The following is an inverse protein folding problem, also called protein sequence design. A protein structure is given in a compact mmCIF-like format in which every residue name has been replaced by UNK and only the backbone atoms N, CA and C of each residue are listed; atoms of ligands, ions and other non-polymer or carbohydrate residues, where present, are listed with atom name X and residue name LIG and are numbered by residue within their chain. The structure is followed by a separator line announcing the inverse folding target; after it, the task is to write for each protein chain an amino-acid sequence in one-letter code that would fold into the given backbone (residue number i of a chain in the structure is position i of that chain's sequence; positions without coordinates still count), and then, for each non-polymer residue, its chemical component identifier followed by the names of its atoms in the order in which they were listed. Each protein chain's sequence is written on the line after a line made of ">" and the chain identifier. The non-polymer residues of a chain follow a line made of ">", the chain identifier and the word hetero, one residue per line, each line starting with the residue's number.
data_IF_859292002068
#
_entry.id   IF_859292002068
#
_cell.length_a   1.000
_cell.length_b   1.000
_cell.length_c   1.000
_cell.angle_alpha   90.00
_cell.angle_beta   90.00
_cell.angle_gamma   90.00
#
_symmetry.space_group_name_H-M   'P 1'
#
loop_
_entity.id
_entity.type
_entity.pdbx_description
1 polymer ?
#
# COMPACT_ATOMS: atom_id res chain seq x y z
N UNK A 1 22.31 -22.99 -17.93
CA UNK A 1 23.45 -23.08 -18.23
C UNK A 1 24.44 -24.10 -17.56
N UNK A 2 24.81 -24.78 -16.26
CA UNK A 2 25.04 -25.43 -16.25
C UNK A 2 24.48 -27.01 -16.20
N UNK A 3 23.30 -26.92 -15.64
CA UNK A 3 22.80 -28.33 -16.08
C UNK A 3 22.60 -28.79 -17.70
N UNK A 4 22.62 -27.71 -18.54
CA UNK A 4 22.71 -28.14 -20.06
C UNK A 4 24.49 -28.76 -20.26
N UNK A 5 25.29 -27.98 -19.79
CA UNK A 5 27.14 -27.80 -20.05
C UNK A 5 26.92 -29.60 -19.15
N UNK A 6 26.50 -29.74 -18.01
CA UNK A 6 26.68 -31.41 -17.32
C UNK A 6 26.25 -32.11 -17.90
N UNK A 7 25.02 -31.76 -18.97
CA UNK A 7 23.82 -32.77 -19.26
C UNK A 7 23.36 -33.71 -18.13
N UNK A 8 22.84 -33.29 -16.74
CA UNK A 8 22.18 -33.42 -15.84
C UNK A 8 21.59 -32.32 -14.90
N UNK A 9 20.71 -32.71 -14.13
CA UNK A 9 20.10 -31.53 -13.47
C UNK A 9 20.88 -31.35 -12.33
N UNK A 10 20.81 -29.48 -12.36
CA UNK A 10 21.59 -29.10 -11.39
C UNK A 10 20.83 -28.02 -10.43
N UNK A 11 21.24 -28.19 -9.19
CA UNK A 11 20.82 -27.45 -8.19
C UNK A 11 21.72 -26.09 -7.47
N UNK A 12 21.33 -25.16 -8.09
CA UNK A 12 22.34 -23.66 -7.85
C UNK A 12 21.58 -23.17 -6.28
N UNK A 13 22.13 -22.58 -5.54
CA UNK A 13 21.64 -21.87 -4.01
C UNK A 13 22.21 -20.45 -4.42
N UNK A 14 21.68 -19.16 -4.66
CA UNK A 14 22.37 -17.90 -4.34
C UNK A 14 22.53 -17.49 -3.26
N UNK A 15 23.20 -17.56 -2.42
CA UNK A 15 23.56 -16.57 -1.08
C UNK A 15 22.84 -14.96 -1.11
N UNK A 16 22.51 -14.90 0.22
CA UNK A 16 21.99 -13.14 0.29
C UNK A 16 22.49 -12.39 -0.58
N UNK A 17 23.76 -12.30 -0.88
CA UNK A 17 24.19 -11.12 -0.98
C UNK A 17 24.52 -11.16 -2.63
N UNK A 18 24.63 -12.32 -3.18
CA UNK A 18 24.29 -12.36 -4.85
C UNK A 18 22.68 -11.85 -5.25
N UNK A 19 22.13 -12.59 -4.43
CA UNK A 19 20.72 -12.43 -4.73
C UNK A 19 20.36 -10.83 -5.46
N UNK A 20 20.97 -9.84 -5.40
CA UNK A 20 20.30 -8.48 -5.38
C UNK A 20 21.03 -8.29 -6.75
N UNK A 21 21.43 -8.56 -7.49
CA UNK A 21 23.10 -8.54 -8.43
C UNK A 21 22.48 -9.61 -9.41
N UNK A 22 21.83 -10.97 -9.59
CA UNK A 22 21.72 -11.81 -10.37
C UNK A 22 20.06 -12.17 -10.24
N UNK A 23 19.30 -11.70 -9.12
CA UNK A 23 17.70 -11.55 -9.26
C UNK A 23 17.14 -9.97 -9.84
N UNK A 24 15.60 -9.99 -10.32
CA UNK A 24 14.82 -8.83 -9.65
C UNK A 24 15.12 -8.56 -7.87
N UNK A 25 14.98 -7.48 -7.96
CA UNK A 25 14.48 -6.45 -6.87
C UNK A 25 13.31 -5.89 -6.68
N UNK A 26 12.87 -5.23 -6.00
CA UNK A 26 11.75 -4.15 -5.82
C UNK A 26 12.62 -2.97 -5.85
N UNK A 27 11.73 -2.57 -6.61
CA UNK A 27 12.37 -0.74 -6.97
C UNK A 27 12.06 0.05 -5.93
N UNK A 28 13.19 1.18 -5.25
CA UNK A 28 12.87 2.38 -4.80
C UNK A 28 11.79 2.85 -5.13
N UNK A 29 11.09 4.07 -4.53
CA UNK A 29 9.53 4.53 -4.44
C UNK A 29 10.09 6.14 -4.01
N UNK A 30 9.61 6.88 -4.66
CA UNK A 30 9.13 8.45 -4.15
C UNK A 30 7.82 7.96 -4.61
N UNK A 31 7.07 8.69 -3.42
CA UNK A 31 5.70 9.00 -3.34
C UNK A 31 5.02 9.88 -2.78
N UNK A 32 4.45 10.61 -3.41
CA UNK A 32 3.77 11.78 -2.98
C UNK A 32 2.10 12.11 -2.45
N UNK A 33 1.62 11.58 -1.67
CA UNK A 33 -0.09 11.67 -1.65
C UNK A 33 -0.34 13.22 -1.09
N UNK A 34 -1.59 13.33 -1.57
CA UNK A 34 -2.42 14.50 -1.31
C UNK A 34 -3.89 14.22 -1.00
N UNK A 35 -4.08 14.89 0.17
CA UNK A 35 -5.77 13.95 0.50
C UNK A 35 -6.55 15.40 1.28
N UNK A 36 -7.42 15.59 0.25
CA UNK A 36 -8.57 16.89 0.68
C UNK A 36 -9.62 16.06 1.77
N UNK A 37 -10.17 16.68 2.56
CA UNK A 37 -11.91 16.05 3.40
C UNK A 37 -12.62 17.39 3.49
N UNK A 38 -13.91 17.13 3.80
CA UNK A 38 -14.47 18.01 4.40
C UNK A 38 -14.53 18.13 5.76
N UNK A 39 -15.56 18.89 6.20
CA UNK A 39 -15.03 19.50 7.54
C UNK A 39 -15.53 18.16 8.84
N UNK A 40 -16.54 17.52 8.36
CA UNK A 40 -16.70 16.08 8.60
C UNK A 40 -15.46 14.81 8.46
N UNK A 41 -14.69 15.12 7.53
CA UNK A 41 -13.64 14.39 7.64
C UNK A 41 -13.73 13.20 6.60
N UNK A 42 -14.72 13.59 5.58
CA UNK A 42 -15.09 12.59 4.13
C UNK A 42 -13.95 12.95 3.27
N UNK A 43 -13.53 12.13 3.14
CA UNK A 43 -12.38 12.31 1.98
C UNK A 43 -13.07 12.69 0.40
N UNK A 44 -12.83 14.23 0.01
CA UNK A 44 -13.16 15.02 -1.11
C UNK A 44 -12.52 14.87 -2.36
N UNK A 45 -10.90 14.51 -2.16
CA UNK A 45 -10.25 14.67 -2.95
C UNK A 45 -8.39 13.87 -2.71
N UNK A 46 -8.39 12.96 -3.53
CA UNK A 46 -7.03 12.22 -3.00
C UNK A 46 -6.05 12.06 -4.31
N UNK A 47 -4.56 12.80 -4.27
CA UNK A 47 -3.78 12.70 -5.09
C UNK A 47 -3.12 11.94 -4.45
N UNK A 48 -2.27 10.64 -5.85
CA UNK A 48 -0.92 9.93 -5.11
C UNK A 48 -0.02 9.90 -6.63
N UNK A 49 1.19 10.38 -6.34
CA UNK A 49 2.18 10.33 -7.72
C UNK A 49 3.15 9.52 -6.94
N UNK A 50 3.56 8.78 -7.88
CA UNK A 50 4.79 7.70 -7.90
C UNK A 50 6.44 8.03 -8.70
N UNK A 51 7.38 7.96 -8.27
CA UNK A 51 8.27 7.51 -9.20
C UNK A 51 8.95 6.29 -8.53
N UNK A 52 10.09 5.47 -9.84
CA UNK A 52 10.72 4.66 -9.67
C UNK A 52 11.77 4.08 -10.04
N UNK A 53 12.54 3.93 -9.73
CA UNK A 53 13.76 3.82 -11.16
C UNK A 53 13.74 2.18 -11.36
N UNK A 54 14.25 2.16 -12.98
CA UNK A 54 14.38 1.39 -13.29
C UNK A 54 15.50 0.96 -14.53
N UNK A 55 15.49 0.25 -14.97
CA UNK A 55 16.92 -0.16 -15.98
C UNK A 55 16.03 0.22 -17.64
N UNK A 56 16.65 0.71 -18.58
CA UNK A 56 16.20 0.92 -19.78
C UNK A 56 15.11 0.38 -20.37
N UNK A 57 13.77 0.61 -20.72
CA UNK A 57 12.79 -0.65 -20.78
C UNK A 57 12.20 -1.32 -19.76
N UNK A 58 12.26 -0.87 -18.82
CA UNK A 58 11.92 -1.63 -17.87
C UNK A 58 10.52 -0.59 -17.32
N UNK A 59 9.66 -1.22 -16.53
CA UNK A 59 8.41 -0.65 -15.51
C UNK A 59 8.54 0.06 -14.69
N UNK A 60 7.75 0.94 -14.58
CA UNK A 60 7.44 1.22 -12.63
C UNK A 60 6.86 0.41 -11.96
N UNK A 61 7.24 0.73 -10.85
CA UNK A 61 6.40 -0.14 -9.89
C UNK A 61 5.06 0.55 -9.79
N UNK A 62 3.89 -0.60 -9.17
CA UNK A 62 2.77 0.40 -9.44
C UNK A 62 1.98 0.65 -8.25
N UNK A 63 2.66 1.23 -7.07
CA UNK A 63 2.37 1.66 -6.59
C UNK A 63 1.21 2.51 -6.07
N UNK A 64 0.58 2.80 -6.85
CA UNK A 64 -0.59 3.77 -6.86
C UNK A 64 -2.36 2.83 -6.99
N UNK A 65 -1.68 1.64 -7.27
CA UNK A 65 -2.75 0.91 -8.27
C UNK A 65 -3.86 0.53 -6.81
N UNK A 66 -3.65 0.29 -5.44
CA UNK A 66 -4.51 0.80 -4.27
C UNK A 66 -5.33 1.88 -3.62
N UNK A 67 -4.72 3.10 -3.96
CA UNK A 67 -5.61 4.55 -3.75
C UNK A 67 -6.25 4.33 -4.99
N UNK A 68 -6.39 3.94 -6.46
CA UNK A 68 -7.21 4.21 -6.95
C UNK A 68 -8.90 3.12 -6.16
N UNK A 69 -8.92 2.50 -4.98
CA UNK A 69 -9.81 1.29 -5.10
C UNK A 69 -10.29 1.15 -3.50
N UNK A 70 -9.24 1.66 -2.82
CA UNK A 70 -9.19 1.48 -0.68
C UNK A 70 -10.17 2.49 -0.44
N UNK A 71 -10.13 3.96 -0.99
CA UNK A 71 -11.05 4.72 -0.12
C UNK A 71 -11.91 5.23 -0.95
N UNK A 72 -12.83 5.73 -0.93
CA UNK A 72 -13.61 6.70 -1.29
C UNK A 72 -13.08 8.01 -1.50
N UNK A 73 -13.47 8.96 -2.56
CA UNK A 73 -13.03 10.34 -2.87
C UNK A 73 -13.90 10.66 -4.63
N UNK A 74 -14.34 11.43 -4.11
CA UNK A 74 -14.62 12.18 -5.62
C UNK A 74 -14.27 12.63 -7.00
N UNK A 75 -12.48 13.28 -6.06
CA UNK A 75 -11.68 13.60 -7.56
C UNK A 75 -10.51 12.58 -7.12
N UNK A 76 -10.44 12.28 -7.41
CA UNK A 76 -8.71 11.57 -8.02
C UNK A 76 -8.16 11.52 -8.95
N UNK A 77 -6.90 11.68 -8.41
CA UNK A 77 -5.67 11.34 -9.90
C UNK A 77 -5.01 10.37 -9.03
N UNK A 78 -4.28 9.51 -10.12
CA UNK A 78 -2.90 8.72 -9.68
C UNK A 78 -2.36 8.94 -10.97
N UNK A 79 -0.52 8.85 -10.62
CA UNK A 79 0.32 9.35 -11.30
C UNK A 79 1.67 8.11 -11.54
N UNK A 80 2.27 7.26 -12.73
CA UNK A 80 3.17 6.64 -12.62
C UNK A 80 4.51 7.23 -13.12
N UNK A 81 5.43 7.23 -12.80
CA UNK A 81 6.80 7.51 -13.73
C UNK A 81 7.95 6.93 -13.21
N UNK A 82 8.33 6.96 -14.26
CA UNK A 82 10.09 5.69 -14.35
C UNK A 82 10.87 6.72 -14.58
N UNK A 83 12.15 6.47 -13.32
CA UNK A 83 13.20 7.07 -13.76
C UNK A 83 13.87 5.96 -14.43
N UNK A 84 14.49 6.23 -15.67
CA UNK A 84 15.39 5.17 -16.10
C UNK A 84 16.83 5.59 -15.43
N UNK A 85 17.65 4.49 -15.27
CA UNK A 85 18.57 4.25 -14.09
C UNK A 85 19.42 3.10 -14.57
N UNK A 86 20.74 3.11 -14.21
CA UNK A 86 21.86 2.22 -14.39
C UNK A 86 21.76 1.26 -13.47
N UNK A 87 20.17 0.86 -13.09
CA UNK A 87 20.38 -0.73 -11.79
C UNK A 87 20.20 -1.22 -12.69
N UNK A 88 20.28 -2.93 -11.53
CA UNK A 88 19.89 -3.92 -11.47
C UNK A 88 18.00 -4.17 -11.99
N UNK A 89 17.49 -4.61 -12.59
CA UNK A 89 16.47 -4.43 -13.21
C UNK A 89 15.23 -5.25 -11.95
N UNK A 90 14.49 -3.72 -11.67
CA UNK A 90 12.99 -4.01 -10.99
C UNK A 90 12.00 -4.50 -11.72
N UNK A 91 11.67 -5.10 -10.42
CA UNK A 91 10.44 -5.98 -10.91
C UNK A 91 9.35 -6.38 -10.14
N UNK A 92 8.56 -7.76 -10.28
CA UNK A 92 7.49 -7.90 -9.15
C UNK A 92 8.20 -8.35 -8.62
N UNK A 93 7.45 -8.30 -6.63
CA UNK A 93 8.11 -9.06 -6.18
C UNK A 93 6.84 -9.16 -5.09
N UNK A 94 6.96 -9.87 -3.94
CA UNK A 94 5.59 -10.36 -3.24
C UNK A 94 5.01 -9.14 -3.14
N UNK A 95 3.46 -8.86 -3.48
CA UNK A 95 2.79 -7.90 -3.41
C UNK A 95 3.39 -6.84 -4.16
N UNK A 96 3.14 -6.65 -5.59
CA UNK A 96 4.05 -5.79 -6.40
C UNK A 96 2.95 -4.64 -6.72
N UNK A 97 3.62 -3.41 -5.99
CA UNK A 97 2.98 -2.09 -6.28
C UNK A 97 2.21 -2.01 -4.69
N UNK A 98 1.45 -3.05 -4.05
CA UNK A 98 0.45 -3.07 -3.01
C UNK A 98 1.59 -2.82 -1.68
N UNK A 99 2.73 -2.99 -1.67
CA UNK A 99 3.40 -3.49 -0.23
C UNK A 99 4.10 -1.85 -0.21
N UNK A 100 4.80 -1.25 -1.36
CA UNK A 100 5.08 0.06 -0.87
C UNK A 100 3.95 1.26 -1.37
N UNK A 101 2.99 0.81 -1.98
CA UNK A 101 1.94 1.66 -2.07
C UNK A 101 0.66 1.62 -0.96
N UNK A 102 0.18 0.84 -0.67
CA UNK A 102 -0.49 1.08 1.06
C UNK A 102 0.40 1.22 1.79
N UNK A 103 1.72 1.06 2.03
CA UNK A 103 2.88 1.75 3.06
C UNK A 103 2.28 3.18 3.23
N UNK A 104 2.64 3.79 2.21
CA UNK A 104 2.96 5.30 1.72
C UNK A 104 1.39 5.97 2.29
N UNK A 105 0.22 5.27 1.42
CA UNK A 105 -1.41 5.62 1.46
C UNK A 105 -1.71 5.05 2.81
N UNK A 106 -1.16 4.16 3.71
CA UNK A 106 -2.06 4.54 4.86
C UNK A 106 -1.26 5.47 5.81
N UNK A 107 0.22 5.67 5.94
CA UNK A 107 0.87 6.61 6.22
C UNK A 107 0.15 8.02 6.15
N UNK A 108 -0.31 8.13 5.10
CA UNK A 108 -1.29 9.26 4.35
C UNK A 108 -2.43 9.77 4.81
N UNK A 109 -3.16 8.31 5.08
CA UNK A 109 -4.74 8.19 5.89
C UNK A 109 -4.26 8.47 7.62
N UNK A 110 -3.23 7.92 7.85
CA UNK A 110 -3.23 8.41 9.28
C UNK A 110 -2.80 9.66 9.96
N UNK A 111 -1.84 10.58 9.41
CA UNK A 111 -1.81 11.75 8.94
C UNK A 111 -3.13 12.52 8.83
N UNK A 112 -3.98 12.49 8.02
CA UNK A 112 -4.72 12.92 7.79
C UNK A 112 -5.99 12.92 8.88
N UNK A 113 -5.81 11.83 9.35
CA UNK A 113 -7.03 11.22 10.71
C UNK A 113 -6.63 12.29 11.53
N UNK A 114 -5.22 12.45 11.82
CA UNK A 114 -4.50 13.14 13.24
C UNK A 114 -4.56 14.43 13.17
N UNK A 115 -5.19 15.13 11.76
CA UNK A 115 -5.07 16.54 11.47
C UNK A 115 -6.66 17.17 11.01
N UNK A 116 -7.61 15.83 11.40
CA UNK A 116 -8.61 16.36 11.18
C UNK A 116 -9.23 16.31 12.69
N UNK A 117 -8.46 15.50 13.32
CA UNK A 117 -9.20 14.80 15.23
C UNK A 117 -10.09 13.88 15.44
N UNK A 118 -9.62 12.98 14.07
CA UNK A 118 -10.49 11.97 14.02
C UNK A 118 -9.43 10.69 14.40
N UNK A 119 -9.65 9.70 15.00
CA UNK A 119 -9.67 8.42 15.64
C UNK A 119 -9.30 7.95 14.32
N UNK A 120 -8.26 7.04 13.86
CA UNK A 120 -7.34 6.77 12.80
C UNK A 120 -8.14 5.59 12.60
N UNK A 121 -9.11 4.79 13.59
CA UNK A 121 -9.76 3.28 12.78
C UNK A 121 -10.89 4.36 12.39
N UNK A 122 -11.73 5.11 13.03
CA UNK A 122 -12.95 5.83 13.10
C UNK A 122 -13.18 7.05 11.39
N UNK A 123 -11.65 6.65 10.70
CA UNK A 123 -11.59 7.74 10.05
C UNK A 123 -11.65 7.16 8.56
N UNK A 124 -11.01 5.66 8.83
CA UNK A 124 -11.04 4.54 8.29
C UNK A 124 -12.48 3.91 7.97
N UNK A 125 -13.30 3.83 8.43
CA UNK A 125 -14.31 3.59 8.82
C UNK A 125 -15.74 4.31 7.99
N UNK A 126 -15.40 6.04 8.62
CA UNK A 126 -15.86 6.94 7.73
C UNK A 126 -15.75 6.86 6.15
N UNK A 127 -14.47 6.82 6.01
CA UNK A 127 -14.35 6.64 4.28
C UNK A 127 -14.04 5.38 3.37
N UNK A 128 -14.65 4.12 4.06
CA UNK A 128 -15.09 2.95 2.83
C UNK A 128 -15.88 3.10 1.95
N UNK A 129 -15.94 2.37 0.95
CA UNK A 129 -16.42 1.88 0.00
C UNK A 129 -17.06 1.22 -0.24
N UNK A 130 -18.28 0.62 -0.80
CA UNK A 130 -18.84 -0.77 -0.85
C UNK A 130 -19.05 -0.39 -2.62
N UNK A 131 -18.74 -0.02 -3.49
CA UNK A 131 -18.23 0.03 -5.07
C UNK A 131 -17.12 0.61 -5.07
N UNK A 132 -16.70 0.25 -6.53
CA UNK A 132 -15.32 0.69 -7.04
C UNK A 132 -15.31 2.38 -6.97
N UNK A 133 -14.86 3.44 -6.84
CA UNK A 133 -14.26 4.63 -6.83
C UNK A 133 -14.75 5.47 -8.33
N UNK A 134 -13.86 4.53 -9.38
CA UNK A 134 -13.91 4.61 -10.40
C UNK A 134 -14.92 4.21 -11.17
N UNK A 135 -15.91 3.25 -10.88
CA UNK A 135 -16.76 3.00 -11.41
C UNK A 135 -18.17 2.57 -10.59
N UNK A 136 -19.45 3.69 -10.17
CA UNK A 136 -19.82 3.64 -9.07
C UNK A 136 -21.29 2.47 -9.43
N UNK A 137 -21.10 1.77 -10.88
CA UNK A 137 -22.11 0.59 -11.21
C UNK A 137 -21.54 -0.70 -11.00
N UNK A 138 -19.97 -0.19 -10.25
CA UNK A 138 -19.23 -1.73 -10.14
C UNK A 138 -19.39 -1.94 -8.74
N UNK A 139 -20.09 -2.36 -8.04
CA UNK A 139 -20.46 -3.05 -6.70
C UNK A 139 -19.10 -4.14 -6.60
N UNK A 140 -18.62 -3.94 -5.05
CA UNK A 140 -17.09 -5.14 -4.53
C UNK A 140 -18.29 -6.20 -4.64
N UNK A 141 -17.62 -7.59 -4.74
CA UNK A 141 -18.40 -8.81 -4.31
C UNK A 141 -18.46 -9.17 -3.05
N UNK A 142 -17.16 -8.66 -2.04
CA UNK A 142 -17.90 -9.13 -0.85
C UNK A 142 -16.56 -7.68 -0.01
N UNK A 143 -16.93 -7.15 0.56
CA UNK A 143 -16.36 -6.03 1.30
C UNK A 143 -16.48 -6.00 2.93
N UNK A 144 -15.49 -6.62 3.48
CA UNK A 144 -15.91 -6.14 4.90
C UNK A 144 -14.94 -5.44 5.73
N UNK A 145 -14.61 -4.18 5.42
CA UNK A 145 -13.65 -3.30 5.74
C UNK A 145 -13.71 -2.99 7.48
N UNK A 146 -14.96 -2.74 7.00
CA UNK A 146 -15.63 -1.82 8.87
C UNK A 146 -15.37 -2.86 9.43
N UNK A 147 -15.65 -3.98 9.42
CA UNK A 147 -16.33 -5.40 10.34
C UNK A 147 -14.56 -5.42 11.06
N UNK A 148 -13.85 -5.33 9.76
CA UNK A 148 -12.12 -6.07 10.31
C UNK A 148 -11.51 -5.17 11.44
N UNK A 149 -11.66 -4.11 10.89
CA UNK A 149 -11.80 -2.50 11.08
C UNK A 149 -11.89 -3.02 13.01
N UNK A 150 -13.24 -3.00 13.34
CA UNK A 150 -13.74 -2.91 14.61
C UNK A 150 -13.34 -4.51 15.22
N UNK A 151 -13.80 -4.99 14.79
CA UNK A 151 -13.14 -6.31 15.37
C UNK A 151 -11.78 -6.98 15.55
N UNK A 152 -10.91 -6.01 15.01
CA UNK A 152 -9.39 -6.05 14.94
C UNK A 152 -9.25 -4.86 15.83
N UNK A 153 -9.82 -3.49 16.38
CA UNK A 153 -9.23 -2.87 16.89
C UNK A 153 -9.85 -3.48 18.48
N UNK A 154 -11.03 -3.55 18.77
CA UNK A 154 -11.50 -4.65 19.72
C UNK A 154 -10.78 -5.48 20.62
N UNK A 155 -9.90 -6.60 19.65
CA UNK A 155 -9.04 -7.31 19.93
C UNK A 155 -8.10 -6.79 20.48
N UNK A 156 -7.83 -5.97 19.99
CA UNK A 156 -6.27 -5.30 20.05
C UNK A 156 -6.22 -4.20 21.54
N UNK A 157 -7.56 -4.03 21.74
CA UNK A 157 -7.49 -3.04 22.86
C UNK A 157 -7.33 -1.24 22.59
N UNK A 158 -7.54 -1.18 21.44
CA UNK A 158 -7.38 -0.37 20.43
C UNK A 158 -7.95 1.27 21.71
N UNK A 159 -9.00 1.27 22.15
CA UNK A 159 -9.53 2.12 23.12
C UNK A 159 -8.81 2.51 24.38
N UNK A 160 -7.35 1.70 24.99
CA UNK A 160 -7.01 1.65 25.95
C UNK A 160 -5.89 2.16 25.65
N UNK A 161 -5.27 2.57 24.39
CA UNK A 161 -4.00 3.25 23.84
C UNK A 161 -3.95 4.24 24.33
N UNK A 162 -2.73 4.77 24.44
CA UNK A 162 -2.59 6.34 24.81
C UNK A 162 -3.02 7.26 23.21
N UNK A 163 -3.70 7.60 22.88
CA UNK A 163 -3.79 8.13 21.44
C UNK A 163 -3.12 9.64 21.08
N UNK A 164 -2.26 9.93 22.01
CA UNK A 164 -1.45 11.08 21.80
C UNK A 164 0.26 10.16 21.50
N UNK A 165 0.53 10.76 20.14
CA UNK A 165 1.94 9.87 19.66
C UNK A 165 3.12 10.23 20.96
N UNK A 166 3.85 9.43 20.57
CA UNK A 166 4.89 10.08 21.44
C UNK A 166 5.33 9.81 23.05
N UNK A 167 3.99 9.70 23.80
CA UNK A 167 3.61 9.41 25.34
C UNK A 167 3.26 8.06 26.00
N UNK A 168 3.68 6.96 25.05
CA UNK A 168 3.57 5.59 25.80
C UNK A 168 4.93 5.30 25.40
N UNK A 169 5.19 5.10 26.84
CA UNK A 169 6.57 4.41 27.59
C UNK A 169 6.80 3.20 28.10
N UNK A 170 7.54 2.03 27.41
CA UNK A 170 8.31 1.26 28.45
C UNK A 170 9.78 1.23 28.44
N UNK A 171 9.85 1.20 29.65
CA UNK A 171 11.12 1.29 30.76
C UNK A 171 11.76 2.84 29.42
N UNK A 172 12.74 2.95 28.67
CA UNK A 172 13.45 4.08 27.45
C UNK A 172 13.07 3.75 26.32
N UNK A 173 12.24 2.62 26.14
CA UNK A 173 11.25 2.63 24.61
C UNK A 173 10.50 3.61 24.86
N UNK A 174 9.70 4.54 23.68
CA UNK A 174 8.32 4.95 22.94
C UNK A 174 8.03 3.81 21.95
N UNK A 175 6.85 3.49 22.84
CA UNK A 175 5.62 2.44 22.13
C UNK A 175 4.69 3.16 21.06
N UNK A 176 4.55 3.00 20.13
CA UNK A 176 3.53 3.18 19.16
C UNK A 176 2.52 2.30 18.73
N UNK A 177 1.21 2.83 18.91
CA UNK A 177 0.18 2.11 18.11
C UNK A 177 -0.25 2.63 16.57
N UNK A 178 -0.57 1.74 15.95
CA UNK A 178 -0.89 2.28 14.59
C UNK A 178 -2.29 1.10 14.14
N UNK A 179 -2.78 1.00 12.91
CA UNK A 179 -3.58 0.68 12.36
C UNK A 179 -3.22 0.91 10.36
N UNK A 180 -3.53 0.29 9.79
CA UNK A 180 -3.43 -0.10 8.41
C UNK A 180 -4.61 -0.48 7.91
N UNK A 181 -5.14 -0.36 7.02
CA UNK A 181 -6.29 -1.26 6.27
C UNK A 181 -5.21 -2.39 4.87
N UNK A 182 -5.41 -3.29 4.15
CA UNK A 182 -5.15 -3.81 3.39
C UNK A 182 -6.22 -4.81 2.60
N UNK A 183 -5.97 -4.16 0.96
CA UNK A 183 -6.47 -4.35 0.37
C UNK A 183 -5.92 -5.04 -1.30
N UNK A 184 -5.95 -5.96 -1.49
CA UNK A 184 -5.52 -6.98 -2.85
C UNK A 184 -6.53 -6.82 -3.74
N UNK A 185 -6.60 -6.33 -4.91
CA UNK A 185 -7.59 -6.08 -6.11
C UNK A 185 -7.52 -7.73 -6.41
N UNK A 186 -8.85 -8.53 -6.53
CA UNK A 186 -9.03 -9.63 -7.46
C UNK A 186 -9.73 -9.51 -8.42
N UNK A 187 -9.06 -8.87 -9.39
CA UNK A 187 -9.64 -8.80 -10.83
C UNK A 187 -10.46 -9.87 -11.66
N UNK A 188 -11.05 -11.04 -11.23
CA UNK A 188 -11.45 -11.60 -12.16
C UNK A 188 -11.80 -11.56 -13.51
N UNK A 189 -11.14 -11.54 -14.48
CA UNK A 189 -11.32 -11.32 -15.76
C UNK A 189 -13.05 -11.89 -16.12
N UNK A 190 -13.93 -11.00 -16.82
CA UNK A 190 -15.28 -11.36 -17.09
C UNK A 190 -15.22 -12.33 -17.94
N UNK A 191 -15.68 -13.35 -17.20
CA UNK A 191 -16.18 -15.10 -18.06
C UNK A 191 -16.92 -14.82 -19.26
N UNK A 192 -15.60 -14.78 -20.65
CA UNK A 192 -16.70 -14.42 -21.94
C UNK A 192 -17.40 -15.66 -22.13
#
# INVERSE_FOLDING_TARGET
>A
LAARALQRPVKVMLPRPMIPNNTTHRPATIQHIRIGTDRQGKITAIAHDSWSGNLPGGTPETAVNQTELLYAGANRHTGLRLATLDLPEGNAMRAPGEAPGMMALEIAIDEMAERAGIDPVEFRILNDTQVDPKDPQRPFSRRQLVECLRSGAERFGWSQRNATPGQTRDGEWLVGYGVAAGFRNNLLAPSG
#
